data_IF_163212417010
#
_entry.id   IF_163212417010
#
_cell.length_a   1.000
_cell.length_b   1.000
_cell.length_c   1.000
_cell.angle_alpha   90.00
_cell.angle_beta   90.00
_cell.angle_gamma   90.00
#
_symmetry.space_group_name_H-M   'P 1'
#
loop_
_entity.id
_entity.type
_entity.pdbx_description
1 polymer ?
#
# COMPACT_ATOMS: atom_id res chain seq x y z
N UNK A 1 -21.43 5.34 -22.38
CA UNK A 1 -21.01 5.11 -21.07
C UNK A 1 -21.08 4.40 -19.87
N UNK A 2 -21.63 2.96 -20.23
CA UNK A 2 -21.88 1.67 -19.14
C UNK A 2 -20.47 0.66 -19.33
N UNK A 3 -19.62 0.55 -20.24
CA UNK A 3 -18.75 -0.20 -20.44
C UNK A 3 -17.49 0.81 -19.37
N UNK A 4 -17.50 1.18 -19.18
CA UNK A 4 -16.33 2.21 -18.59
C UNK A 4 -16.29 2.24 -17.19
N UNK A 5 -17.73 2.45 -16.66
CA UNK A 5 -18.22 1.53 -15.07
C UNK A 5 -17.83 0.22 -15.18
N UNK A 6 -17.99 -0.52 -16.14
CA UNK A 6 -17.63 -2.04 -15.53
C UNK A 6 -16.47 -2.50 -15.38
N UNK A 7 -15.74 -1.69 -16.53
CA UNK A 7 -14.43 -1.66 -16.26
C UNK A 7 -13.46 -1.13 -15.16
N UNK A 8 -14.46 0.23 -14.49
CA UNK A 8 -13.80 0.61 -13.21
C UNK A 8 -14.29 -0.02 -12.09
N UNK A 9 -15.21 -0.46 -11.72
CA UNK A 9 -15.26 -1.77 -11.00
C UNK A 9 -14.53 -3.21 -10.87
N UNK A 10 -14.57 -3.35 -11.99
CA UNK A 10 -13.56 -4.38 -11.97
C UNK A 10 -12.02 -4.32 -11.67
N UNK A 11 -11.44 -2.95 -11.84
CA UNK A 11 -10.26 -2.57 -11.59
C UNK A 11 -9.97 -2.07 -10.24
N UNK A 12 -11.41 -1.14 -9.73
CA UNK A 12 -11.67 -1.10 -8.50
C UNK A 12 -11.44 -2.33 -7.71
N UNK A 13 -12.35 -3.59 -7.74
CA UNK A 13 -12.09 -4.79 -7.10
C UNK A 13 -11.02 -5.38 -7.03
N UNK A 14 -10.00 -5.72 -8.11
CA UNK A 14 -8.48 -5.94 -8.48
C UNK A 14 -7.62 -4.81 -7.44
N UNK A 15 -7.40 -3.85 -7.72
CA UNK A 15 -7.29 -2.96 -6.86
C UNK A 15 -7.05 -2.91 -5.16
N UNK A 16 -8.05 -3.00 -4.99
CA UNK A 16 -8.62 -2.98 -3.45
C UNK A 16 -8.18 -4.18 -2.86
N UNK A 17 -7.99 -5.24 -3.94
CA UNK A 17 -7.22 -6.74 -3.32
C UNK A 17 -5.73 -6.42 -3.05
N UNK A 18 -5.37 -5.61 -4.12
CA UNK A 18 -3.81 -5.50 -4.33
C UNK A 18 -3.49 -4.92 -2.66
N UNK A 19 -4.25 -3.74 -2.16
CA UNK A 19 -4.10 -3.18 -0.98
C UNK A 19 -3.16 -2.31 -0.91
N UNK A 20 -2.11 -2.08 -2.03
CA UNK A 20 -1.28 -1.28 -1.68
C UNK A 20 -0.98 0.73 -1.91
N UNK A 21 -2.11 0.49 -2.43
CA UNK A 21 -2.88 1.72 -2.25
C UNK A 21 -1.90 2.59 -3.81
N UNK A 22 -2.52 3.63 -4.75
CA UNK A 22 -1.71 3.92 -5.35
C UNK A 22 -0.24 4.91 -5.62
N UNK A 23 0.46 4.89 -4.44
CA UNK A 23 1.56 5.07 -4.30
C UNK A 23 2.62 4.51 -4.81
N UNK A 24 2.15 3.26 -5.20
CA UNK A 24 3.13 2.32 -5.78
C UNK A 24 3.43 2.89 -7.38
N UNK A 25 2.66 3.00 -7.53
CA UNK A 25 2.40 3.78 -8.91
C UNK A 25 2.60 4.97 -9.28
N UNK A 26 2.27 5.54 -8.90
CA UNK A 26 3.12 7.37 -8.05
C UNK A 26 4.25 7.62 -7.91
N UNK A 27 4.67 6.95 -7.37
CA UNK A 27 6.43 6.85 -6.80
C UNK A 27 7.28 6.92 -8.39
N UNK A 28 7.19 5.94 -8.97
CA UNK A 28 7.93 5.40 -10.16
C UNK A 28 7.59 6.66 -11.52
N UNK A 29 6.19 7.26 -11.18
CA UNK A 29 5.90 8.64 -12.11
C UNK A 29 6.35 9.87 -12.17
N UNK A 30 6.98 9.79 -10.35
CA UNK A 30 7.34 11.39 -10.03
C UNK A 30 8.81 11.04 -9.95
N UNK A 31 9.58 9.93 -10.33
CA UNK A 31 10.60 10.07 -10.54
C UNK A 31 11.20 10.08 -11.70
N UNK A 32 10.26 9.89 -12.91
CA UNK A 32 10.16 10.01 -14.29
C UNK A 32 10.04 11.48 -14.78
N UNK A 33 9.76 12.15 -13.93
CA UNK A 33 9.38 13.70 -13.44
C UNK A 33 10.92 14.66 -13.11
N UNK A 34 11.74 14.14 -12.97
CA UNK A 34 13.25 14.52 -12.27
C UNK A 34 13.48 14.67 -11.20
N UNK A 35 12.43 14.09 -10.42
CA UNK A 35 12.13 14.79 -8.59
C UNK A 35 13.21 13.99 -8.01
N UNK A 36 13.29 14.08 -7.36
CA UNK A 36 14.67 13.53 -6.15
C UNK A 36 14.10 12.12 -5.35
N UNK A 37 14.38 10.93 -5.54
CA UNK A 37 13.89 9.71 -5.39
C UNK A 37 13.01 10.13 -3.52
N UNK A 38 13.76 10.54 -2.98
CA UNK A 38 13.51 10.67 -1.41
C UNK A 38 12.17 11.78 -1.32
N UNK A 39 12.02 12.65 -2.35
CA UNK A 39 10.77 13.61 -2.42
C UNK A 39 9.57 12.61 -2.98
N UNK A 40 9.91 12.22 -4.22
CA UNK A 40 8.87 11.08 -4.58
C UNK A 40 8.28 9.99 -3.78
N UNK A 41 8.80 9.55 -3.23
CA UNK A 41 9.26 8.13 -2.08
C UNK A 41 7.87 9.14 -1.20
N UNK A 42 8.65 10.05 -0.15
CA UNK A 42 7.74 11.80 0.50
C UNK A 42 6.12 11.49 0.81
N UNK A 43 6.42 12.20 -0.96
CA UNK A 43 4.66 12.47 -1.17
C UNK A 43 3.86 11.53 -1.21
N UNK A 44 4.65 9.66 -1.88
CA UNK A 44 3.77 9.24 -2.31
C UNK A 44 3.40 7.89 -0.97
N UNK A 45 4.23 8.44 0.14
CA UNK A 45 3.84 7.81 1.52
C UNK A 45 2.55 9.41 2.21
N UNK A 46 3.02 10.32 1.94
CA UNK A 46 1.95 11.17 2.36
C UNK A 46 0.05 11.02 1.92
N UNK A 47 0.50 10.38 0.82
CA UNK A 47 -1.05 10.05 -0.55
C UNK A 47 -1.57 8.87 0.39
N UNK A 48 -0.45 7.68 0.98
CA UNK A 48 -0.79 6.90 1.70
C UNK A 48 -1.80 6.89 2.91
N UNK A 49 -1.20 8.07 3.69
CA UNK A 49 -2.55 8.54 4.88
C UNK A 49 -3.41 8.63 5.15
N UNK A 50 -4.33 9.34 3.63
CA UNK A 50 -5.19 9.58 3.25
C UNK A 50 -6.34 8.36 3.33
N UNK A 51 -5.52 7.54 2.16
CA UNK A 51 -5.76 5.55 2.31
C UNK A 51 -5.89 5.10 3.40
N UNK A 52 -4.99 4.87 3.87
CA UNK A 52 -4.91 4.78 5.44
C UNK A 52 -5.88 4.84 6.60
N UNK A 53 -6.42 6.01 6.58
CA UNK A 53 -7.92 6.83 7.05
C UNK A 53 -8.75 6.30 6.83
N UNK A 54 -9.19 6.22 5.49
CA UNK A 54 -10.25 5.78 4.83
C UNK A 54 -10.65 4.01 4.53
N UNK A 55 -9.75 3.30 4.67
CA UNK A 55 -9.54 2.11 5.35
C UNK A 55 -9.85 1.47 6.52
N UNK A 56 -9.66 2.50 7.26
CA UNK A 56 -9.88 2.14 8.53
C UNK A 56 -11.36 2.39 9.02
N UNK A 57 -11.57 3.70 8.23
CA UNK A 57 -13.10 3.64 8.51
C UNK A 57 -13.67 3.04 8.10
N UNK A 58 -13.39 2.35 7.21
CA UNK A 58 -14.32 0.92 6.21
C UNK A 58 -14.52 0.07 7.28
N UNK A 59 -13.59 -0.43 7.80
CA UNK A 59 -12.74 -1.64 8.64
C UNK A 59 -13.94 -1.21 9.49
N UNK A 60 -13.93 -0.32 10.19
CA UNK A 60 -14.70 -0.01 11.65
C UNK A 60 -16.45 -0.26 11.07
N UNK A 61 -17.11 0.79 10.27
CA UNK A 61 -18.09 0.78 9.59
C UNK A 61 -18.51 -0.96 9.51
N UNK A 62 -17.72 -1.78 8.72
CA UNK A 62 -17.80 -3.30 8.02
C UNK A 62 -17.73 -3.89 9.43
N UNK A 63 -17.51 -3.67 10.62
CA UNK A 63 -17.18 -4.48 11.26
C UNK A 63 -18.13 -4.26 13.01
N UNK A 64 -19.39 -3.28 12.13
CA UNK A 64 -19.67 -2.84 13.49
C UNK A 64 -20.75 -3.84 13.80
N UNK A 65 -21.22 -4.49 13.02
CA UNK A 65 -22.36 -5.61 13.46
C UNK A 65 -21.73 -6.96 13.89
N UNK A 66 -20.45 -6.87 14.23
CA UNK A 66 -19.69 -8.22 14.55
C UNK A 66 -18.73 -7.87 15.81
N UNK A 67 -18.46 -6.55 16.69
CA UNK A 67 -18.03 -6.75 17.72
C UNK A 67 -18.80 -6.92 18.98
N UNK A 68 -18.41 -8.23 19.00
CA UNK A 68 -18.57 -9.42 20.14
C UNK A 68 -17.63 -9.42 21.23
N UNK A 69 -16.29 -9.23 21.57
CA UNK A 69 -15.13 -8.94 22.67
C UNK A 69 -14.97 -7.61 22.67
N UNK A 70 -14.33 -7.14 23.95
CA UNK A 70 -14.01 -5.65 25.05
C UNK A 70 -13.17 -5.61 24.81
N UNK A 71 -12.05 -5.61 23.56
CA UNK A 71 -10.88 -5.44 23.11
C UNK A 71 -10.97 -5.21 21.36
N UNK A 72 -12.05 -5.20 20.92
CA UNK A 72 -12.41 -4.95 19.21
C UNK A 72 -13.05 -3.78 19.09
N UNK A 73 -13.19 -2.93 18.05
CA UNK A 73 -14.02 -1.65 17.98
C UNK A 73 -13.96 -2.16 16.08
N UNK A 74 -15.39 -2.77 15.93
CA UNK A 74 -15.77 -3.07 14.69
C UNK A 74 -14.74 -4.71 14.37
N UNK A 75 -14.07 -4.66 13.27
CA UNK A 75 -13.05 -5.37 12.47
C UNK A 75 -11.47 -5.42 13.27
N UNK A 76 -11.15 -4.45 14.16
CA UNK A 76 -9.82 -3.72 14.46
C UNK A 76 -9.77 -4.35 15.65
N UNK A 77 -8.19 -5.23 15.42
CA UNK A 77 -7.92 -5.62 16.94
C UNK A 77 -6.99 -4.23 16.89
N UNK A 78 -7.91 -3.85 18.87
CA UNK A 78 -7.19 -2.34 19.07
C UNK A 78 -5.43 -3.14 19.20
N UNK A 79 -5.30 -4.20 20.12
CA UNK A 79 -3.84 -4.28 20.57
C UNK A 79 -2.93 -5.01 19.14
N UNK A 80 -3.33 -5.23 18.02
CA UNK A 80 -3.00 -5.21 17.14
C UNK A 80 -2.48 -4.52 16.34
N UNK A 81 -3.59 -3.78 16.18
CA UNK A 81 -3.08 -1.80 16.21
C UNK A 81 -1.60 -1.17 16.72
N UNK A 82 -1.96 -1.17 18.12
CA UNK A 82 -1.22 -0.62 19.07
C UNK A 82 0.37 -1.66 18.69
N UNK A 83 -0.04 -3.11 18.71
CA UNK A 83 1.37 -3.36 18.64
C UNK A 83 1.89 -3.63 16.75
N UNK A 84 1.36 -2.82 16.06
CA UNK A 84 1.70 -2.61 14.33
C UNK A 84 2.28 -1.05 14.06
N UNK A 85 1.42 -0.26 14.85
CA UNK A 85 1.88 1.22 15.06
C UNK A 85 2.99 1.29 15.60
N UNK A 86 3.49 0.39 16.70
CA UNK A 86 4.80 0.89 17.44
C UNK A 86 5.75 0.60 16.71
N UNK A 87 5.67 -1.30 15.74
CA UNK A 87 6.41 -1.49 15.40
C UNK A 87 7.04 -0.67 13.91
N UNK A 88 5.99 -0.07 13.43
CA UNK A 88 6.13 0.62 12.27
C UNK A 88 6.64 1.80 12.43
N UNK A 89 6.47 2.33 13.75
CA UNK A 89 7.32 3.92 14.23
C UNK A 89 8.66 3.56 14.43
N UNK A 90 9.03 2.11 15.18
CA UNK A 90 10.33 2.11 15.50
C UNK A 90 11.59 1.72 13.70
N UNK A 91 10.61 0.90 13.23
CA UNK A 91 10.79 0.15 11.44
C UNK A 91 11.11 1.31 10.68
N UNK A 92 10.25 2.09 10.57
CA UNK A 92 10.19 3.63 9.41
C UNK A 92 11.45 4.26 9.64
N UNK A 93 11.71 4.75 10.70
CA UNK A 93 13.04 5.79 10.65
C UNK A 93 14.34 4.50 10.26
N UNK A 94 14.37 3.41 10.38
CA UNK A 94 15.51 2.46 10.41
C UNK A 94 15.16 2.67 8.75
N UNK A 95 14.19 2.16 8.57
CA UNK A 95 14.26 1.71 6.48
C UNK A 95 14.41 3.32 5.92
N UNK A 96 14.09 4.77 6.31
CA UNK A 96 14.58 5.89 5.80
C UNK A 96 15.83 6.16 5.65
N UNK A 97 16.74 5.90 7.03
CA UNK A 97 18.10 5.98 7.51
C UNK A 97 19.10 5.19 6.37
N UNK A 98 18.74 3.97 6.02
CA UNK A 98 19.11 2.98 5.00
C UNK A 98 18.88 3.61 3.52
N UNK A 99 17.41 3.91 3.41
CA UNK A 99 17.47 4.93 1.48
C UNK A 99 18.11 5.89 1.30
N UNK A 100 18.19 6.71 2.89
CA UNK A 100 19.22 7.57 2.40
C UNK A 100 20.42 7.36 2.49
N UNK A 101 21.03 6.53 2.47
CA UNK A 101 22.44 5.95 2.76
C UNK A 101 22.77 5.30 1.26
N UNK A 102 22.12 5.13 0.23
CA UNK A 102 21.69 4.62 -0.50
C UNK A 102 22.03 5.80 -1.49
N UNK A 103 22.84 5.78 -2.54
CA UNK A 103 23.07 6.44 -3.94
C UNK A 103 21.87 6.30 -4.99
N UNK A 104 20.87 7.54 -4.97
CA UNK A 104 19.80 7.37 -6.04
C UNK A 104 19.52 6.72 -7.12
N UNK A 105 20.65 6.66 -7.95
CA UNK A 105 20.69 5.48 -9.31
C UNK A 105 20.69 3.75 -8.83
N UNK A 106 21.11 3.57 -7.22
CA UNK A 106 20.61 2.23 -6.93
C UNK A 106 19.09 1.75 -6.33
N UNK A 107 18.95 3.02 -5.23
CA UNK A 107 17.88 2.95 -4.87
C UNK A 107 16.57 3.08 -6.37
N UNK A 108 16.68 3.74 -7.46
CA UNK A 108 15.61 3.74 -8.46
C UNK A 108 15.88 1.72 -8.96
N UNK A 109 16.99 1.11 -9.04
CA UNK A 109 17.28 -0.06 -9.55
C UNK A 109 16.33 -0.87 -8.66
N UNK A 110 16.62 -0.94 -7.44
CA UNK A 110 15.68 -1.86 -6.40
C UNK A 110 14.28 -1.40 -6.37
N UNK A 111 13.73 -0.49 -6.43
CA UNK A 111 12.31 0.01 -6.25
C UNK A 111 11.67 -0.88 -7.70
N UNK A 112 12.62 -0.60 -8.45
CA UNK A 112 12.30 -1.35 -10.29
C UNK A 112 12.01 -3.01 -10.40
N UNK A 113 13.20 -3.13 -9.58
CA UNK A 113 13.50 -4.52 -9.36
C UNK A 113 12.14 -5.38 -8.33
N UNK A 114 12.13 -4.43 -7.40
CA UNK A 114 10.58 -4.71 -6.91
C UNK A 114 9.67 -4.98 -7.26
N UNK A 115 9.12 -4.00 -8.02
CA UNK A 115 7.69 -3.99 -9.12
C UNK A 115 7.86 -5.04 -9.86
N UNK A 116 8.67 -5.57 -10.48
CA UNK A 116 9.17 -6.62 -11.53
C UNK A 116 8.69 -8.12 -10.73
N UNK A 117 9.30 -8.29 -9.63
CA UNK A 117 9.33 -8.83 -9.12
C UNK A 117 7.55 -9.33 -8.20
N UNK A 118 6.97 -8.13 -7.87
CA UNK A 118 5.50 -8.00 -7.53
C UNK A 118 5.01 -8.72 -8.47
N UNK A 119 5.11 -7.64 -9.85
CA UNK A 119 4.59 -8.40 -11.06
C UNK A 119 4.63 -9.94 -11.77
N UNK A 120 5.67 -10.11 -11.17
CA UNK A 120 5.88 -11.73 -11.40
C UNK A 120 5.10 -12.54 -10.53
N UNK A 121 5.27 -12.06 -9.61
CA UNK A 121 4.60 -12.89 -8.29
C UNK A 121 3.18 -12.91 -8.08
N UNK A 122 2.41 -11.42 -8.83
CA UNK A 122 1.05 -11.41 -9.34
C UNK A 122 0.49 -12.39 -10.34
N UNK A 123 1.11 -12.27 -11.76
CA UNK A 123 1.49 -13.06 -12.37
C UNK A 123 0.99 -14.83 -12.42
N UNK A 124 2.35 -15.18 -11.64
CA UNK A 124 2.41 -16.53 -11.33
C UNK A 124 1.17 -16.62 -9.99
N UNK A 125 0.74 -16.43 -9.38
CA UNK A 125 -0.32 -16.36 -7.95
C UNK A 125 -1.69 -16.64 -8.94
N UNK A 126 -1.61 -15.72 -10.13
CA UNK A 126 -2.89 -15.51 -11.32
C UNK A 126 -3.10 -17.13 -11.57
N UNK A 127 -1.76 -17.15 -12.22
CA UNK A 127 -1.48 -18.56 -13.09
C UNK A 127 -2.12 -19.88 -12.38
N UNK A 128 -1.44 -19.75 -10.79
CA UNK A 128 -2.30 -20.39 -10.23
C UNK A 128 -3.28 -20.99 -9.34
N UNK A 129 -3.94 -19.91 -9.58
CA UNK A 129 -5.37 -19.39 -9.22
C UNK A 129 -6.60 -19.82 -9.95
N UNK A 130 -5.95 -19.73 -11.27
CA UNK A 130 -7.03 -19.42 -12.59
C UNK A 130 -7.37 -20.74 -13.36
N UNK A 131 -6.62 -22.12 -12.68
CA UNK A 131 -6.88 -23.36 -13.50
C UNK A 131 -7.56 -24.47 -11.85
#
# INVERSE_FOLDING_TARGET
>A
AGGLFGAGSLIGVASSVVGAGGAFITTPFLVRRGLPIHAAVGTSAACGFPIAVAGTIGYVIAGWSAAQTNLMVGYIYLPGLVFVSIASMLTAPLGVRIAHALPSGRLKRFFGLMLYALAAYMLWRAWRFGL
#
